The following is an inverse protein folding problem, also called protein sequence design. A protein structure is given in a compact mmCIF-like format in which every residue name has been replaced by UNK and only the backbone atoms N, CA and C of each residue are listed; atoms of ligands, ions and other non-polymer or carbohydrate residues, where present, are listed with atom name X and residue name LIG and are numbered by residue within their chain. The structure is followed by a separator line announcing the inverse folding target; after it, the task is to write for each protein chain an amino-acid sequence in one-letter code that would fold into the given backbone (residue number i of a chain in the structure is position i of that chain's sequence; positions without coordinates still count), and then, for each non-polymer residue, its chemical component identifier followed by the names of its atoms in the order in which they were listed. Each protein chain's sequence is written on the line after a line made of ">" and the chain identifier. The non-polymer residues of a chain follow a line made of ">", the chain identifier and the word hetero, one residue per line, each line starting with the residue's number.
data_IF_986369428296
#
_entry.id   IF_986369428296
#
_cell.length_a   1.000
_cell.length_b   1.000
_cell.length_c   1.000
_cell.angle_alpha   90.00
_cell.angle_beta   90.00
_cell.angle_gamma   90.00
#
_symmetry.space_group_name_H-M   'P 1'
#
loop_
_entity.id
_entity.type
_entity.pdbx_description
1 polymer ?
#
# COMPACT_ATOMS: atom_id res chain seq x y z
N UNK A 1 7.97 10.97 -8.69
CA UNK A 1 8.33 9.59 -8.50
C UNK A 1 6.83 9.01 -7.99
N UNK A 2 6.84 7.75 -8.73
CA UNK A 2 5.63 6.83 -8.19
C UNK A 2 6.60 5.54 -7.77
N UNK A 3 5.93 5.09 -6.75
CA UNK A 3 6.27 3.45 -5.98
C UNK A 3 5.45 2.70 -5.26
N UNK A 4 6.07 1.65 -5.36
CA UNK A 4 4.71 0.27 -4.65
C UNK A 4 5.71 -0.31 -3.23
N UNK A 5 5.32 -0.62 -2.64
CA UNK A 5 6.03 -1.72 -1.58
C UNK A 5 5.47 -2.73 -2.08
N UNK A 6 6.63 -3.89 -2.10
CA UNK A 6 6.87 -5.18 -1.99
C UNK A 6 5.98 -6.49 -1.19
N UNK A 7 4.56 -6.77 -1.36
CA UNK A 7 4.19 -7.94 -0.62
C UNK A 7 4.08 -6.58 0.63
N UNK A 8 3.65 -5.32 0.54
CA UNK A 8 2.94 -4.93 1.75
C UNK A 8 2.48 -5.16 2.74
N UNK A 9 1.73 -5.78 2.86
CA UNK A 9 0.78 -6.32 4.13
C UNK A 9 1.25 -7.88 4.44
N UNK A 10 2.03 -8.35 3.91
CA UNK A 10 3.03 -9.63 3.85
C UNK A 10 3.82 -9.76 4.95
N UNK A 11 4.67 -7.83 4.69
CA UNK A 11 6.14 -7.73 5.35
C UNK A 11 5.24 -6.68 6.78
N UNK A 12 4.62 -6.75 6.88
CA UNK A 12 4.11 -5.33 8.20
C UNK A 12 4.64 -6.32 9.61
N UNK A 13 5.79 -5.61 9.87
CA UNK A 13 6.25 -6.05 11.07
C UNK A 13 5.35 -5.56 12.53
N UNK A 14 4.99 -7.39 13.21
CA UNK A 14 3.95 -6.65 13.98
C UNK A 14 4.49 -6.05 15.35
N UNK A 15 5.95 -6.21 15.80
CA UNK A 15 6.23 -5.75 17.31
C UNK A 15 6.01 -3.44 16.54
N UNK A 16 6.90 -3.39 15.81
CA UNK A 16 6.50 -1.45 14.75
C UNK A 16 5.29 -1.60 14.94
N UNK A 17 4.12 -2.54 14.62
CA UNK A 17 3.15 -1.90 14.13
C UNK A 17 2.33 -1.74 15.60
N UNK A 18 2.75 -2.44 16.79
CA UNK A 18 2.15 -2.37 18.01
C UNK A 18 3.10 -0.98 18.76
N UNK A 19 4.17 -0.66 18.29
CA UNK A 19 4.69 0.41 18.60
C UNK A 19 4.23 1.74 18.13
N UNK A 20 3.79 1.68 17.10
CA UNK A 20 2.64 3.03 16.03
C UNK A 20 1.72 2.92 16.76
N UNK A 21 1.25 2.12 16.82
CA UNK A 21 -0.47 2.39 18.00
C UNK A 21 -0.40 2.63 19.11
N UNK A 22 0.42 2.21 19.65
CA UNK A 22 1.31 2.82 21.36
C UNK A 22 1.28 4.41 21.63
N UNK A 23 2.00 4.21 20.19
CA UNK A 23 2.41 6.23 19.58
C UNK A 23 1.14 6.60 19.66
N UNK A 24 0.24 6.34 18.40
CA UNK A 24 -0.97 7.04 17.69
C UNK A 24 -2.16 7.90 18.99
N UNK A 25 -2.19 6.07 20.14
CA UNK A 25 -3.12 6.33 21.55
C UNK A 25 -2.53 7.13 22.39
N UNK A 26 -0.97 7.29 22.42
CA UNK A 26 -0.61 7.99 22.93
C UNK A 26 -0.13 7.38 24.47
N UNK A 27 -0.42 5.87 24.88
CA UNK A 27 -0.24 4.93 25.34
C UNK A 27 1.28 4.07 25.63
N UNK A 28 1.94 3.74 26.54
CA UNK A 28 3.58 3.29 26.69
C UNK A 28 2.58 1.36 26.28
N UNK A 29 1.00 0.88 26.50
CA UNK A 29 1.19 0.06 26.48
C UNK A 29 -0.57 0.13 25.87
N UNK A 30 -0.88 -0.77 24.62
CA UNK A 30 -1.93 -1.26 24.29
C UNK A 30 -3.52 -1.66 25.08
N UNK A 31 -4.25 -0.61 25.89
CA UNK A 31 -5.36 -1.37 26.00
C UNK A 31 -5.64 -3.15 25.85
N UNK A 32 -6.57 -3.29 26.87
CA UNK A 32 -6.77 -4.90 26.92
C UNK A 32 -7.70 -5.02 25.14
N UNK A 33 -8.82 -4.46 24.58
CA UNK A 33 -9.44 -4.43 24.02
C UNK A 33 -9.14 -3.68 22.48
N UNK A 34 -7.99 -2.77 22.50
CA UNK A 34 -7.07 -2.63 20.99
C UNK A 34 -6.18 -4.05 20.98
N UNK A 35 -5.43 -4.47 22.12
CA UNK A 35 -4.64 -5.54 22.40
C UNK A 35 -5.29 -6.92 21.22
N UNK A 36 -6.09 -7.05 22.03
CA UNK A 36 -6.95 -8.46 21.38
C UNK A 36 -7.49 -7.95 20.05
N UNK A 37 -7.52 -7.01 19.07
CA UNK A 37 -7.70 -6.63 18.33
C UNK A 37 -6.45 -6.66 17.43
N UNK A 38 -5.73 -6.34 18.29
CA UNK A 38 -4.04 -6.77 17.27
C UNK A 38 -4.08 -8.07 17.25
N UNK A 39 -3.78 -8.94 18.44
CA UNK A 39 -3.52 -10.19 18.55
C UNK A 39 -4.53 -10.82 17.17
N UNK A 40 -5.80 -10.55 17.32
CA UNK A 40 -6.51 -11.13 16.10
C UNK A 40 -6.13 -11.23 14.63
N UNK A 41 -5.81 -9.80 14.37
CA UNK A 41 -5.01 -9.09 12.97
C UNK A 41 -3.79 -10.08 13.15
N UNK A 42 -2.63 -10.10 13.88
CA UNK A 42 -1.55 -10.71 13.90
C UNK A 42 -1.11 -12.36 14.14
N UNK A 43 -2.46 -12.25 14.34
CA UNK A 43 -1.80 -14.19 14.57
C UNK A 43 -3.23 -14.60 13.99
N UNK A 44 -3.39 -14.09 12.78
CA UNK A 44 -4.42 -14.92 11.90
C UNK A 44 -4.25 -15.98 11.30
N UNK A 45 -5.15 -16.85 10.86
CA UNK A 45 -4.87 -17.71 10.41
C UNK A 45 -5.33 -18.21 8.87
N UNK A 46 -4.82 -18.83 8.15
CA UNK A 46 -5.63 -19.31 6.49
C UNK A 46 -5.55 -20.36 6.67
N UNK A 47 -6.54 -20.90 5.35
CA UNK A 47 -6.94 -21.96 4.78
C UNK A 47 -6.32 -21.84 3.32
N UNK A 48 -5.78 -23.06 2.80
CA UNK A 48 -5.28 -23.33 1.35
C UNK A 48 -6.79 -23.15 0.86
N UNK A 49 -6.59 -22.41 -0.50
CA UNK A 49 -7.62 -23.15 -1.46
C UNK A 49 -8.13 -23.96 -1.66
N UNK A 50 -7.01 -24.99 -2.39
CA UNK A 50 -7.04 -26.23 -2.85
C UNK A 50 -7.86 -27.28 -2.18
N UNK A 51 -7.31 -26.99 -0.62
CA UNK A 51 -8.03 -28.24 0.31
C UNK A 51 -9.55 -27.67 0.70
N UNK A 52 -9.69 -26.27 0.64
CA UNK A 52 -11.01 -25.96 0.64
C UNK A 52 -12.19 -26.25 -0.36
N UNK A 53 -11.33 -26.15 -1.93
CA UNK A 53 -11.98 -26.30 -3.11
C UNK A 53 -12.21 -28.17 -2.84
N UNK A 54 -11.19 -28.73 -2.40
CA UNK A 54 -11.21 -30.80 -2.11
C UNK A 54 -12.47 -30.95 -1.57
N UNK A 55 -12.74 -30.08 -0.02
CA UNK A 55 -13.60 -30.75 1.04
C UNK A 55 -14.91 -30.60 0.45
N UNK A 56 -14.94 -29.40 -0.40
CA UNK A 56 -16.11 -29.08 -1.18
C UNK A 56 -16.19 -29.95 -2.54
N UNK A 57 -15.64 -30.71 -2.83
CA UNK A 57 -15.64 -30.97 -3.96
C UNK A 57 -16.39 -30.30 -5.15
N UNK A 58 -15.20 -28.95 -4.90
CA UNK A 58 -15.78 -27.96 -6.14
C UNK A 58 -14.64 -28.03 -7.11
N UNK A 59 -14.26 -27.27 -8.29
CA UNK A 59 -13.49 -27.22 -9.12
C UNK A 59 -13.10 -25.62 -8.75
N UNK A 60 -13.64 -24.74 -8.82
CA UNK A 60 -13.14 -23.65 -8.70
C UNK A 60 -13.55 -22.44 -7.24
N UNK A 61 -13.14 -21.59 -7.13
CA UNK A 61 -12.63 -20.43 -6.55
C UNK A 61 -14.22 -19.64 -6.47
N UNK A 62 -14.97 -19.18 -8.12
CA UNK A 62 -16.00 -19.15 -8.16
C UNK A 62 -17.29 -20.01 -7.79
N UNK A 63 -16.75 -20.80 -7.76
CA UNK A 63 -18.40 -22.16 -7.53
C UNK A 63 -18.21 -21.89 -5.81
N UNK A 64 -16.78 -21.70 -4.85
CA UNK A 64 -16.78 -21.67 -3.82
C UNK A 64 -17.55 -20.14 -3.25
N UNK A 65 -17.43 -19.32 -3.57
CA UNK A 65 -17.69 -17.92 -3.59
C UNK A 65 -19.38 -17.93 -3.80
N UNK A 66 -20.39 -18.90 -4.13
CA UNK A 66 -21.27 -18.87 -4.54
C UNK A 66 -22.53 -19.15 -3.46
N UNK A 67 -21.29 -20.08 -2.21
CA UNK A 67 -21.74 -20.58 -1.11
C UNK A 67 -21.92 -19.45 -0.05
N UNK A 68 -22.93 -19.59 1.05
CA UNK A 68 -22.98 -18.68 2.07
C UNK A 68 -21.96 -19.35 3.02
N UNK A 69 -21.70 -19.84 2.96
CA UNK A 69 -20.84 -20.70 4.40
C UNK A 69 -19.69 -21.43 2.77
N UNK A 70 -17.88 -21.68 3.49
CA UNK A 70 -17.11 -22.27 2.83
C UNK A 70 -17.03 -23.41 3.64
N UNK A 71 -17.26 -23.77 4.80
CA UNK A 71 -17.41 -25.00 5.41
C UNK A 71 -18.78 -25.40 6.34
N UNK A 72 -19.65 -26.39 6.73
CA UNK A 72 -20.44 -26.25 7.74
C UNK A 72 -19.05 -25.76 9.18
N UNK A 73 -20.09 -25.67 9.71
CA UNK A 73 -19.78 -26.02 11.69
C UNK A 73 -19.04 -27.22 11.86
N UNK A 74 -19.61 -27.96 11.51
CA UNK A 74 -19.08 -29.79 11.79
C UNK A 74 -17.79 -30.14 10.86
N UNK A 75 -17.84 -30.21 9.63
CA UNK A 75 -16.94 -29.51 9.03
C UNK A 75 -15.28 -29.22 9.55
N UNK A 76 -15.52 -27.42 9.57
CA UNK A 76 -14.67 -26.60 10.20
C UNK A 76 -14.23 -27.17 11.42
N UNK A 77 -14.64 -27.66 12.58
CA UNK A 77 -14.46 -28.43 13.78
C UNK A 77 -13.87 -29.71 13.11
N UNK A 78 -14.32 -30.36 12.36
CA UNK A 78 -13.54 -31.96 12.57
C UNK A 78 -12.15 -31.91 11.39
N UNK A 79 -12.01 -30.65 10.58
CA UNK A 79 -10.81 -30.35 9.38
C UNK A 79 -10.28 -29.36 10.01
N UNK A 80 -10.21 -28.49 11.06
CA UNK A 80 -9.39 -26.94 11.30
C UNK A 80 -7.98 -27.62 11.93
N UNK A 81 -7.97 -28.77 12.57
CA UNK A 81 -6.52 -28.92 12.59
C UNK A 81 -5.79 -29.68 11.98
N UNK A 82 -6.28 -30.46 10.96
CA UNK A 82 -5.30 -30.81 10.08
C UNK A 82 -5.19 -29.79 8.83
N UNK A 83 -5.78 -28.26 8.68
CA UNK A 83 -5.98 -27.85 7.46
C UNK A 83 -5.22 -26.39 8.39
N UNK A 84 -5.84 -25.81 8.88
CA UNK A 84 -5.54 -24.37 9.50
C UNK A 84 -4.26 -23.99 10.17
N UNK A 85 -3.79 -23.16 9.21
CA UNK A 85 -2.05 -22.51 9.25
C UNK A 85 -2.46 -21.45 10.01
N UNK A 86 -1.87 -21.41 11.04
CA UNK A 86 -1.76 -19.97 11.69
C UNK A 86 -0.23 -19.66 11.55
N UNK A 87 -0.17 -17.76 11.05
CA UNK A 87 0.86 -17.24 10.70
C UNK A 87 1.70 -17.94 11.53
N UNK A 88 2.55 -17.85 11.15
CA UNK A 88 4.38 -18.65 12.29
C UNK A 88 5.29 -17.23 12.41
N UNK A 89 5.32 -16.39 11.35
CA UNK A 89 5.74 -15.06 11.53
C UNK A 89 5.60 -13.57 12.43
N UNK A 90 6.41 -12.90 13.14
CA UNK A 90 6.50 -11.92 13.81
C UNK A 90 5.87 -10.65 12.91
N UNK A 91 5.69 -11.22 11.68
CA UNK A 91 5.24 -10.25 10.81
C UNK A 91 4.22 -10.86 9.53
N UNK A 92 3.84 -9.79 9.12
CA UNK A 92 2.45 -9.91 8.18
C UNK A 92 1.01 -9.59 8.96
N UNK A 93 -0.16 -8.76 8.24
CA UNK A 93 -1.36 -9.18 8.49
C UNK A 93 -2.41 -9.68 6.70
N UNK A 94 -3.22 -9.96 7.50
CA UNK A 94 -4.24 -10.78 6.20
C UNK A 94 -4.91 -9.10 5.27
N UNK A 95 -4.69 -9.60 4.58
CA UNK A 95 -5.31 -8.26 2.92
C UNK A 95 -6.76 -8.58 3.12
N UNK A 96 -7.46 -7.54 2.66
CA UNK A 96 -8.66 -7.47 2.24
C UNK A 96 -9.64 -7.56 3.46
N UNK A 97 -9.14 -7.82 4.69
CA UNK A 97 -9.75 -6.66 6.18
C UNK A 97 -10.28 -5.30 6.07
N UNK A 98 -11.45 -4.70 6.28
CA UNK A 98 -11.16 -3.66 6.76
C UNK A 98 -10.10 -2.92 7.97
N UNK A 99 -9.70 -3.78 8.53
CA UNK A 99 -9.14 -3.39 9.44
C UNK A 99 -7.22 -2.83 9.15
N UNK A 100 -7.32 -4.05 8.81
CA UNK A 100 -6.14 -4.43 8.22
C UNK A 100 -5.60 -3.11 7.25
N UNK A 101 -6.56 -2.21 6.24
CA UNK A 101 -6.22 -0.81 5.73
C UNK A 101 -5.89 0.13 6.74
N UNK A 102 -6.56 -0.20 7.70
CA UNK A 102 -6.32 0.88 9.16
C UNK A 102 -5.02 0.60 9.58
N UNK A 103 -4.69 -0.20 10.45
CA UNK A 103 -3.22 -0.98 10.44
C UNK A 103 -2.32 -0.79 9.93
N UNK A 104 -2.65 -0.89 8.42
CA UNK A 104 -1.35 -0.70 7.22
C UNK A 104 -0.88 0.81 7.29
N UNK A 105 -1.99 1.59 7.36
CA UNK A 105 -1.96 3.21 7.47
C UNK A 105 -1.67 3.73 8.55
N UNK A 106 -1.91 3.01 10.15
CA UNK A 106 -1.11 3.43 11.62
C UNK A 106 0.65 3.29 11.13
N UNK A 107 0.70 1.67 10.46
CA UNK A 107 2.11 1.21 10.49
C UNK A 107 2.80 2.61 9.55
N UNK A 108 2.50 3.21 8.46
CA UNK A 108 2.94 4.08 7.82
C UNK A 108 3.04 5.47 8.16
N UNK A 109 2.43 5.70 9.49
CA UNK A 109 2.33 7.19 9.88
C UNK A 109 3.72 8.37 10.04
N UNK A 110 4.76 7.53 11.06
CA UNK A 110 5.90 8.14 10.53
C UNK A 110 6.67 8.59 9.86
N UNK A 111 6.93 7.45 8.36
CA UNK A 111 7.30 7.69 7.63
C UNK A 111 6.04 8.58 6.54
N UNK A 112 4.88 8.94 6.62
CA UNK A 112 4.09 9.64 5.58
C UNK A 112 4.62 11.14 6.27
N UNK A 113 4.70 11.12 7.87
CA UNK A 113 4.59 12.54 8.34
C UNK A 113 6.17 13.06 7.69
N UNK A 114 7.35 12.10 7.81
CA UNK A 114 7.98 12.52 7.44
C UNK A 114 8.44 12.95 5.82
N UNK A 115 8.17 12.18 4.80
CA UNK A 115 8.07 12.76 3.63
C UNK A 115 6.77 13.86 3.39
N UNK A 116 5.69 14.21 3.74
CA UNK A 116 4.71 15.27 4.06
C UNK A 116 5.53 16.35 4.34
N UNK A 117 6.37 16.37 5.27
CA UNK A 117 6.91 17.32 6.19
C UNK A 117 8.07 17.82 5.07
N UNK A 118 8.99 16.93 4.50
CA UNK A 118 10.18 17.48 3.68
C UNK A 118 9.36 17.64 2.09
N UNK A 119 8.06 16.99 1.22
CA UNK A 119 8.13 17.51 0.61
C UNK A 119 7.26 19.14 0.17
N UNK A 120 6.58 19.13 1.53
CA UNK A 120 5.70 20.27 1.43
C UNK A 120 6.71 21.72 1.81
N UNK A 121 7.56 21.42 2.43
CA UNK A 121 9.27 22.68 2.37
C UNK A 121 9.78 22.72 0.96
N UNK A 122 9.14 21.89 0.25
CA UNK A 122 9.64 21.97 -1.23
C UNK A 122 8.51 22.93 -2.20
N UNK A 123 7.60 22.94 -1.39
CA UNK A 123 5.90 23.18 -2.43
C UNK A 123 5.56 22.14 -3.13
N UNK A 124 5.79 21.10 -3.06
CA UNK A 124 5.51 19.40 -3.57
C UNK A 124 4.20 19.17 -2.69
N UNK A 125 4.20 17.59 -3.66
CA UNK A 125 2.94 17.20 -3.40
C UNK A 125 3.49 15.48 -3.36
N UNK A 126 2.70 14.97 -2.07
CA UNK A 126 2.91 13.86 -1.47
C UNK A 126 1.32 12.92 -1.26
N UNK A 127 0.79 11.89 -2.27
CA UNK A 127 -0.01 10.95 -1.82
C UNK A 127 0.62 9.56 -1.45
N UNK A 128 0.00 8.50 -0.76
CA UNK A 128 0.01 7.53 -0.61
C UNK A 128 -1.78 6.60 -0.34
N UNK A 129 -1.71 5.82 -1.25
CA UNK A 129 -3.04 4.61 -0.93
C UNK A 129 -2.43 3.30 -0.63
N UNK A 130 -2.29 2.71 0.79
CA UNK A 130 -1.76 1.79 0.68
C UNK A 130 -0.40 1.65 0.66
N UNK A 131 0.09 0.71 -0.65
CA UNK A 131 1.45 0.58 -0.90
C UNK A 131 1.71 1.25 -1.79
N UNK A 132 1.02 1.89 -2.91
CA UNK A 132 0.99 3.12 -3.96
C UNK A 132 1.31 4.45 -3.50
N UNK A 133 2.43 4.70 -3.99
CA UNK A 133 3.06 6.17 -3.60
C UNK A 133 3.04 7.16 -4.70
N UNK A 134 2.78 8.46 -4.93
CA UNK A 134 3.20 9.65 -5.73
C UNK A 134 3.41 10.39 -5.05
N UNK A 135 4.75 11.01 -5.25
CA UNK A 135 5.66 12.11 -4.99
C UNK A 135 5.71 13.24 -6.34
N UNK A 136 5.24 14.43 -5.78
CA UNK A 136 5.79 15.33 -7.34
C UNK A 136 6.68 16.60 -6.18
N UNK A 137 7.90 16.64 -6.96
CA UNK A 137 8.35 17.93 -6.29
C UNK A 137 8.73 18.98 -7.55
N UNK A 138 8.54 20.23 -7.64
CA UNK A 138 8.31 21.07 -8.41
C UNK A 138 9.87 21.31 -8.40
N UNK A 139 11.16 21.45 -9.57
CA UNK A 139 12.45 21.63 -10.13
C UNK A 139 12.50 22.55 -10.79
N UNK A 140 13.56 23.45 -11.22
CA UNK A 140 13.88 24.18 -12.68
C UNK A 140 14.50 22.78 -12.83
N UNK A 141 15.65 22.62 -12.47
CA UNK A 141 16.82 21.32 -12.82
C UNK A 141 16.82 19.95 -11.92
N UNK A 142 17.00 19.01 -13.19
CA UNK A 142 17.01 17.64 -12.65
C UNK A 142 18.10 17.03 -11.54
N UNK A 143 19.12 17.95 -11.23
CA UNK A 143 20.03 17.22 -10.13
C UNK A 143 19.65 18.02 -8.45
N UNK A 144 18.28 19.18 -8.51
CA UNK A 144 18.01 19.23 -7.29
C UNK A 144 16.77 18.16 -7.10
N UNK A 145 15.97 17.59 -8.17
CA UNK A 145 15.12 16.58 -7.55
C UNK A 145 15.82 15.41 -7.80
N UNK A 146 17.27 14.46 -8.12
CA UNK A 146 17.79 14.03 -7.89
C UNK A 146 18.18 13.97 -6.16
N UNK A 147 18.85 15.09 -5.14
CA UNK A 147 18.70 14.87 -4.17
C UNK A 147 17.55 14.44 -3.58
N UNK A 148 16.43 15.28 -3.20
CA UNK A 148 15.29 15.22 -3.01
C UNK A 148 14.65 14.01 -3.24
N UNK A 149 14.82 13.16 -4.06
CA UNK A 149 14.67 11.60 -4.28
C UNK A 149 15.54 10.80 -3.71
N UNK A 150 16.91 10.86 -3.51
CA UNK A 150 17.51 10.07 -2.66
C UNK A 150 17.53 10.50 -1.42
N UNK A 151 16.97 11.86 -0.70
CA UNK A 151 16.68 11.68 0.63
C UNK A 151 14.83 10.97 0.54
N UNK A 152 14.41 11.18 0.07
CA UNK A 152 12.74 10.69 0.18
C UNK A 152 13.33 8.82 -0.17
N UNK A 153 14.12 8.06 -0.67
CA UNK A 153 14.39 6.80 -0.69
C UNK A 153 14.78 6.95 0.53
N UNK A 154 15.72 7.06 1.12
CA UNK A 154 16.00 6.80 2.47
C UNK A 154 15.37 7.26 3.17
N UNK A 155 14.40 7.83 3.59
CA UNK A 155 13.30 7.47 4.70
C UNK A 155 11.95 6.75 4.01
N UNK A 156 11.81 6.15 2.90
CA UNK A 156 11.20 5.02 2.40
C UNK A 156 12.19 3.68 2.75
N UNK A 157 13.13 3.62 2.79
CA UNK A 157 13.79 2.25 2.88
C UNK A 157 14.00 2.27 4.22
N UNK A 158 14.02 3.46 5.67
CA UNK A 158 14.12 3.10 6.78
C UNK A 158 12.82 2.72 7.38
N UNK A 159 12.15 2.53 6.67
CA UNK A 159 10.32 1.58 7.54
C UNK A 159 10.41 -0.16 7.87
N UNK A 160 10.72 -0.44 8.80
CA UNK A 160 10.80 -1.46 9.20
C UNK A 160 10.43 -2.89 8.21
N UNK A 161 11.20 -3.74 7.42
CA UNK A 161 10.25 -5.07 7.12
C UNK A 161 10.10 -4.71 5.72
N UNK A 162 9.66 -2.91 5.16
CA UNK A 162 9.41 -3.00 4.10
C UNK A 162 10.51 -2.47 3.18
N UNK A 163 10.44 -2.98 1.67
CA UNK A 163 11.11 -2.84 0.53
C UNK A 163 10.43 -2.14 -0.75
N UNK A 164 10.72 -1.35 -1.22
CA UNK A 164 10.61 -0.32 -2.44
C UNK A 164 10.50 -1.90 -3.71
N UNK A 165 9.68 -1.86 -4.50
CA UNK A 165 9.30 -2.67 -5.64
C UNK A 165 10.26 -1.99 -6.82
N UNK A 166 11.20 -2.28 -6.93
CA UNK A 166 12.08 -1.69 -8.25
C UNK A 166 11.06 -1.39 -9.64
N UNK A 167 10.83 -2.47 -9.92
CA UNK A 167 9.84 -2.85 -11.29
C UNK A 167 9.02 -1.84 -11.44
N UNK A 168 8.21 -1.23 -10.13
CA UNK A 168 7.38 -0.26 -10.16
C UNK A 168 7.56 1.07 -9.62
N UNK A 169 8.83 1.20 -9.25
CA UNK A 169 9.36 2.15 -8.85
C UNK A 169 9.80 3.62 -10.08
N UNK A 170 9.03 3.92 -10.62
CA UNK A 170 9.37 5.47 -11.92
C UNK A 170 9.35 6.51 -11.74
N UNK A 171 10.16 7.34 -12.38
CA UNK A 171 10.69 8.61 -12.24
C UNK A 171 10.06 9.27 -13.15
N UNK A 172 9.32 10.73 -13.25
CA UNK A 172 9.14 11.09 -14.57
C UNK A 172 9.11 12.66 -14.44
N UNK A 173 9.48 13.41 -15.14
CA UNK A 173 10.07 14.81 -15.69
C UNK A 173 8.72 15.24 -16.25
N UNK A 174 8.18 16.40 -15.75
CA UNK A 174 7.48 16.95 -16.87
C UNK A 174 8.04 18.49 -16.87
N UNK A 175 7.63 18.51 -18.28
CA UNK A 175 8.28 20.53 -18.41
C UNK A 175 7.41 21.02 -18.99
N UNK A 176 5.84 20.81 -18.94
CA UNK A 176 4.32 21.35 -19.15
C UNK A 176 4.17 21.27 -20.60
N UNK A 177 4.75 20.58 -21.44
CA UNK A 177 4.47 19.97 -22.45
C UNK A 177 4.85 18.14 -23.00
N UNK A 178 5.63 18.10 -22.41
CA UNK A 178 6.04 16.65 -22.25
C UNK A 178 6.39 16.05 -20.79
N UNK A 179 6.15 14.63 -20.96
CA UNK A 179 6.21 13.62 -19.40
C UNK A 179 7.75 12.69 -20.10
N UNK A 180 8.77 12.77 -19.44
CA UNK A 180 9.72 12.11 -19.75
C UNK A 180 10.05 11.17 -18.90
N UNK A 181 10.17 9.65 -19.31
CA UNK A 181 10.30 8.95 -18.14
C UNK A 181 12.30 8.84 -17.98
N UNK A 182 12.50 9.47 -16.72
CA UNK A 182 13.70 9.60 -16.23
C UNK A 182 14.59 8.87 -15.19
N UNK A 183 13.59 7.66 -15.17
CA UNK A 183 14.40 6.24 -14.03
C UNK A 183 15.90 6.13 -14.43
N UNK A 184 16.25 6.32 -15.31
CA UNK A 184 17.63 5.74 -15.57
C UNK A 184 18.97 6.53 -15.06
N UNK A 185 18.12 7.85 -14.95
CA UNK A 185 18.72 9.25 -13.67
C UNK A 185 19.20 8.75 -12.31
N UNK A 186 18.03 8.34 -11.89
CA UNK A 186 17.51 8.07 -10.64
C UNK A 186 17.83 6.61 -10.13
N UNK A 187 18.15 5.81 -11.12
CA UNK A 187 18.36 4.52 -10.65
C UNK A 187 19.13 4.01 -11.93
N UNK A 188 20.07 3.75 -11.87
CA UNK A 188 21.06 2.82 -13.07
C UNK A 188 20.34 1.49 -13.27
N UNK A 189 19.48 0.99 -12.18
CA UNK A 189 19.66 -0.20 -12.96
C UNK A 189 18.03 -0.48 -13.51
N UNK A 190 17.48 0.48 -13.32
CA UNK A 190 16.21 0.73 -13.88
C UNK A 190 16.10 1.37 -15.49
N UNK A 191 15.51 0.24 -16.48
CA UNK A 191 15.04 0.28 -17.56
C UNK A 191 14.65 1.13 -18.58
N UNK A 192 14.06 2.13 -17.85
CA UNK A 192 13.54 3.17 -18.16
C UNK A 192 12.08 2.94 -19.43
N UNK A 193 12.15 1.99 -20.03
CA UNK A 193 11.19 1.72 -21.31
C UNK A 193 9.12 1.92 -20.46
N UNK A 194 9.23 2.14 -19.24
CA UNK A 194 7.77 2.45 -19.16
C UNK A 194 7.27 3.95 -19.24
N UNK A 195 6.33 3.59 -20.58
CA UNK A 195 5.38 5.22 -21.27
C UNK A 195 4.00 5.35 -20.32
N UNK A 196 4.34 4.53 -19.39
CA UNK A 196 2.78 4.67 -18.49
C UNK A 196 3.28 5.09 -17.38
N UNK A 197 2.03 5.77 -16.44
CA UNK A 197 2.28 6.05 -15.10
C UNK A 197 0.79 4.85 -14.77
N UNK A 198 1.71 4.16 -14.05
CA UNK A 198 0.89 3.22 -13.23
C UNK A 198 0.67 3.10 -11.64
N UNK A 199 -0.48 3.93 -11.43
CA UNK A 199 -0.77 4.64 -9.91
C UNK A 199 -2.37 3.89 -9.68
N UNK A 200 -2.51 3.44 -8.76
CA UNK A 200 -4.02 2.87 -8.05
C UNK A 200 -4.84 2.38 -9.01
N UNK A 201 -3.99 0.79 -9.98
CA UNK A 201 -4.70 0.50 -10.98
C UNK A 201 -5.01 1.28 -12.00
N UNK A 202 -4.42 2.68 -11.89
CA UNK A 202 -4.96 3.07 -13.44
C UNK A 202 -3.56 3.51 -14.04
N UNK A 203 -3.62 3.08 -15.53
CA UNK A 203 -2.55 3.22 -16.52
C UNK A 203 -3.20 4.35 -17.26
N UNK A 204 -2.21 5.83 -17.14
CA UNK A 204 -2.08 6.85 -17.88
C UNK A 204 -1.11 6.67 -19.67
N UNK A 205 -1.80 6.63 -20.21
CA UNK A 205 -0.60 7.15 -21.27
C UNK A 205 -0.49 8.27 -21.58
N UNK A 206 0.66 8.82 -22.26
CA UNK A 206 1.10 10.03 -22.64
C UNK A 206 0.59 10.54 -24.06
N UNK A 207 -0.09 9.88 -24.65
CA UNK A 207 -0.81 10.14 -26.04
C UNK A 207 -2.51 10.92 -25.75
N UNK A 208 -2.93 10.87 -24.33
CA UNK A 208 -4.22 11.71 -23.92
C UNK A 208 -3.62 12.85 -22.66
N UNK A 209 -2.81 12.48 -22.32
CA UNK A 209 -2.47 13.85 -21.63
C UNK A 209 -2.65 15.49 -22.22
N UNK A 210 -2.42 15.16 -23.68
CA UNK A 210 -2.39 16.75 -24.37
C UNK A 210 -3.51 17.76 -24.34
N UNK A 211 -4.12 16.99 -23.38
CA UNK A 211 -5.91 18.06 -23.52
C UNK A 211 -6.05 17.64 -21.95
N UNK A 212 -5.36 17.95 -20.84
CA UNK A 212 -6.01 18.29 -19.59
C UNK A 212 -6.14 19.61 -19.74
N UNK A 213 -7.57 20.00 -19.47
CA UNK A 213 -8.24 21.58 -18.95
C UNK A 213 -7.35 22.31 -18.71
N UNK A 214 -6.60 23.16 -17.95
CA UNK A 214 -6.15 24.06 -16.81
C UNK A 214 -7.00 24.14 -16.20
N UNK A 215 -8.02 23.50 -15.77
CA UNK A 215 -8.77 23.57 -14.88
C UNK A 215 -8.52 22.35 -13.44
N UNK A 216 -7.62 21.58 -13.40
CA UNK A 216 -7.93 20.46 -12.92
C UNK A 216 -6.59 21.05 -11.45
N UNK A 217 -5.84 21.59 -11.65
CA UNK A 217 -5.33 22.72 -10.88
C UNK A 217 -5.92 23.68 -9.50
N UNK A 218 -7.23 23.34 -10.13
CA UNK A 218 -8.30 24.53 -8.62
C UNK A 218 -9.20 23.43 -8.18
N UNK A 219 -9.39 22.18 -8.30
CA UNK A 219 -9.88 20.90 -8.09
C UNK A 219 -9.22 19.88 -6.70
N UNK A 220 -7.98 19.97 -6.55
CA UNK A 220 -7.44 19.42 -6.00
C UNK A 220 -7.68 20.25 -4.11
N UNK A 221 -7.96 21.87 -4.01
CA UNK A 221 -8.15 22.29 -3.45
C UNK A 221 -9.68 22.20 -2.29
N UNK A 222 -10.42 21.67 -3.00
CA UNK A 222 -11.31 21.05 -1.85
C UNK A 222 -11.56 19.86 -0.94
N UNK A 223 -11.64 19.84 -0.01
CA UNK A 223 -12.06 18.77 0.85
C UNK A 223 -13.11 17.75 0.50
N UNK A 224 -12.51 16.70 -0.38
CA UNK A 224 -12.88 14.98 -0.85
C UNK A 224 -14.30 15.00 0.41
N UNK A 225 -15.37 15.06 -0.09
CA UNK A 225 -16.39 14.82 0.62
C UNK A 225 -16.68 13.13 0.37
N UNK A 226 -17.03 12.17 1.75
CA UNK A 226 -17.00 10.82 1.23
C UNK A 226 -17.87 9.95 0.83
N UNK A 227 -17.48 9.94 -0.76
CA UNK A 227 -18.70 8.99 -1.17
C UNK A 227 -19.20 7.77 -0.27
N UNK A 228 -20.76 8.57 -0.30
CA UNK A 228 -21.16 7.08 0.36
C UNK A 228 -21.27 5.55 -0.21
N UNK A 229 -20.64 4.64 0.45
CA UNK A 229 -20.35 3.42 -0.03
C UNK A 229 -22.08 2.75 0.02
N UNK A 230 -21.97 2.31 -1.25
CA UNK A 230 -23.24 1.24 -1.62
C UNK A 230 -23.17 0.29 -1.14
N UNK A 231 -23.83 0.10 -0.11
CA UNK A 231 -23.76 -1.74 0.60
C UNK A 231 -24.26 -2.12 -0.37
N UNK A 232 -23.55 -3.57 -0.80
CA UNK A 232 -24.53 -4.53 -1.58
C UNK A 232 -23.59 -5.87 -0.95
#
# INVERSE_FOLDING_TARGET
>A
MIGDFTNFFDNLDHLYLKQQLCQLLGVCQLPDDYYAVYKSVTKYCKWDLNDLLTLNHLKSHEELNKKDRVLSPYDFRKYKHAFLQKNPNAYGIPQGSPISALLANVYMLDCDKAIVDYVSALNGFYMRYSDDFCIIIPCEEKQIATDAFSHIKSILHGVKHLTLQPDKTQYFYYSGTSVENVATVFDSNSNGQNRYINLLCFSFSWISAISVPTGWYCKLSEPITPVQSAAV
#
